data_IF_192257778780
#
_entry.id   IF_192257778780
#
_cell.length_a   1.000
_cell.length_b   1.000
_cell.length_c   1.000
_cell.angle_alpha   90.00
_cell.angle_beta   90.00
_cell.angle_gamma   90.00
#
_symmetry.space_group_name_H-M   'P 1'
#
loop_
_entity.id
_entity.type
_entity.pdbx_description
1 polymer ?
#
# COMPACT_ATOMS: atom_id res chain seq x y z
N UNK A 1 -6.23 -14.74 60.41
CA UNK A 1 -6.19 -15.63 58.96
C UNK A 1 -8.04 -15.61 58.90
N UNK A 2 -8.47 -14.97 58.50
CA UNK A 2 -10.06 -15.12 58.25
C UNK A 2 -10.41 -16.36 57.22
N UNK A 3 -11.37 -17.21 57.49
CA UNK A 3 -11.07 -18.39 56.54
C UNK A 3 -12.69 -17.69 55.56
N UNK A 4 -12.38 -17.18 54.14
CA UNK A 4 -13.10 -16.98 53.24
C UNK A 4 -14.56 -17.35 53.21
N UNK A 5 -15.86 -17.26 53.38
CA UNK A 5 -17.07 -17.78 53.60
C UNK A 5 -17.59 -18.83 52.30
N UNK A 6 -17.91 -19.39 52.25
CA UNK A 6 -18.87 -20.05 50.95
C UNK A 6 -19.42 -19.67 50.31
N UNK A 7 -19.88 -18.47 50.06
CA UNK A 7 -20.92 -17.70 49.50
C UNK A 7 -19.76 -16.75 48.46
N UNK A 8 -18.58 -16.26 49.48
CA UNK A 8 -17.46 -15.15 48.79
C UNK A 8 -16.93 -16.15 47.39
N UNK A 9 -16.90 -17.39 47.81
CA UNK A 9 -16.35 -18.49 46.63
C UNK A 9 -17.37 -18.32 45.74
N UNK A 10 -18.57 -18.69 46.05
CA UNK A 10 -19.56 -18.23 44.62
C UNK A 10 -19.86 -17.24 44.04
N UNK A 11 -19.43 -16.07 44.76
CA UNK A 11 -19.54 -14.98 44.28
C UNK A 11 -18.05 -14.92 42.91
N UNK A 12 -16.97 -14.82 44.00
CA UNK A 12 -15.89 -15.09 42.98
C UNK A 12 -16.07 -15.89 41.47
N UNK A 13 -16.45 -16.90 41.76
CA UNK A 13 -17.03 -17.95 40.34
C UNK A 13 -17.51 -17.09 39.33
N UNK A 14 -19.19 -16.63 39.99
CA UNK A 14 -19.93 -16.07 39.26
C UNK A 14 -19.04 -14.69 38.51
N UNK A 15 -18.39 -14.03 39.10
CA UNK A 15 -17.85 -13.07 38.81
C UNK A 15 -16.47 -13.12 37.48
N UNK A 16 -15.86 -14.33 37.76
CA UNK A 16 -14.91 -14.73 36.98
C UNK A 16 -15.51 -15.08 35.59
N UNK A 17 -17.13 -16.03 35.45
CA UNK A 17 -17.77 -16.16 34.49
C UNK A 17 -18.29 -15.27 33.52
N UNK A 18 -18.70 -14.33 34.32
CA UNK A 18 -18.81 -13.32 33.69
C UNK A 18 -18.20 -12.14 32.92
N UNK A 19 -16.70 -11.71 33.49
CA UNK A 19 -15.74 -11.67 32.68
C UNK A 19 -15.13 -12.65 31.79
N UNK A 20 -15.04 -13.62 31.87
CA UNK A 20 -15.14 -14.76 30.76
C UNK A 20 -15.89 -14.41 29.75
N UNK A 21 -17.00 -15.03 30.06
CA UNK A 21 -18.32 -14.54 29.02
C UNK A 21 -18.16 -12.70 28.27
N UNK A 22 -18.04 -11.83 28.96
CA UNK A 22 -17.26 -10.28 28.39
C UNK A 22 -16.10 -10.56 27.42
N UNK A 23 -15.19 -11.31 27.78
CA UNK A 23 -14.08 -11.01 26.89
C UNK A 23 -14.60 -12.29 25.55
N UNK A 24 -15.44 -12.89 25.56
CA UNK A 24 -15.33 -14.01 24.66
C UNK A 24 -16.94 -12.71 23.49
N UNK A 25 -17.77 -12.03 23.82
CA UNK A 25 -18.52 -11.82 23.60
C UNK A 25 -17.57 -10.42 23.28
N UNK A 26 -16.66 -9.54 23.36
CA UNK A 26 -15.77 -8.84 22.96
C UNK A 26 -14.28 -9.55 21.72
N UNK A 27 -14.32 -10.60 21.72
CA UNK A 27 -13.68 -11.48 20.51
C UNK A 27 -14.24 -11.92 19.75
N UNK A 28 -15.76 -12.39 19.92
CA UNK A 28 -16.67 -12.29 19.02
C UNK A 28 -16.76 -11.54 17.96
N UNK A 29 -17.44 -10.07 18.79
CA UNK A 29 -17.46 -8.54 17.54
C UNK A 29 -16.34 -8.19 16.94
N UNK A 30 -15.13 -8.48 17.74
CA UNK A 30 -13.68 -8.34 16.70
C UNK A 30 -13.79 -9.32 15.42
N UNK A 31 -13.89 -10.63 16.14
CA UNK A 31 -13.81 -11.29 15.01
C UNK A 31 -14.69 -11.46 13.91
N UNK A 32 -15.82 -10.72 14.06
CA UNK A 32 -17.62 -10.66 13.33
C UNK A 32 -16.81 -9.30 12.59
N UNK A 33 -16.26 -8.23 13.05
CA UNK A 33 -15.92 -6.70 12.15
C UNK A 33 -14.61 -7.26 11.42
N UNK A 34 -13.76 -7.85 11.51
CA UNK A 34 -12.64 -8.46 10.71
C UNK A 34 -13.24 -9.66 9.83
N UNK A 35 -14.09 -10.07 9.93
CA UNK A 35 -15.06 -10.97 8.94
C UNK A 35 -15.55 -9.79 7.86
N UNK A 36 -16.14 -8.97 8.40
CA UNK A 36 -16.92 -8.55 7.51
C UNK A 36 -15.89 -7.59 6.50
N UNK A 37 -15.14 -7.03 7.27
CA UNK A 37 -14.05 -6.15 6.50
C UNK A 37 -13.23 -7.28 5.21
N UNK A 38 -13.08 -8.39 5.62
CA UNK A 38 -12.04 -9.34 4.73
C UNK A 38 -12.92 -9.31 3.28
N UNK A 39 -14.37 -9.81 3.89
CA UNK A 39 -15.65 -9.78 2.82
C UNK A 39 -15.89 -8.39 1.83
N UNK A 40 -15.33 -7.32 1.85
CA UNK A 40 -15.69 -6.11 1.51
C UNK A 40 -14.53 -5.79 0.57
N UNK A 41 -13.32 -6.50 0.69
CA UNK A 41 -12.26 -6.27 -0.46
C UNK A 41 -12.36 -6.39 -1.54
N UNK A 42 -12.11 -5.62 -2.51
CA UNK A 42 -13.01 -6.14 -4.28
C UNK A 42 -11.40 -7.02 -4.33
N UNK A 43 -11.74 -7.81 -5.11
CA UNK A 43 -10.98 -8.91 -5.71
C UNK A 43 -9.48 -8.56 -6.49
N UNK A 44 -8.46 -9.06 -6.08
CA UNK A 44 -7.51 -8.03 -6.53
C UNK A 44 -7.16 -8.07 -8.57
N UNK A 45 -6.80 -7.75 -8.29
CA UNK A 45 -7.05 -7.11 -9.89
C UNK A 45 -5.64 -7.91 -10.75
N UNK A 46 -5.80 -8.84 -11.38
CA UNK A 46 -4.56 -9.94 -12.35
C UNK A 46 -3.89 -8.66 -12.81
N UNK A 47 -2.19 -9.50 -12.75
CA UNK A 47 -1.19 -8.68 -13.37
C UNK A 47 -1.52 -9.74 -14.92
N UNK A 48 -1.65 -9.40 -15.68
CA UNK A 48 -0.97 -10.55 -17.71
C UNK A 48 0.50 -9.79 -18.03
N UNK A 49 1.44 -10.27 -17.64
CA UNK A 49 2.59 -9.77 -17.84
C UNK A 49 3.08 -9.81 -19.53
N UNK A 50 1.79 -10.31 -20.04
CA UNK A 50 2.00 -10.26 -21.78
C UNK A 50 0.94 -9.23 -22.16
N UNK A 51 0.02 -8.45 -21.35
CA UNK A 51 -0.45 -7.59 -22.02
C UNK A 51 0.36 -6.32 -21.74
N UNK A 52 1.77 -6.28 -22.43
CA UNK A 52 1.82 -4.60 -21.56
C UNK A 52 1.79 -3.67 -23.00
N UNK A 53 1.08 -2.52 -22.68
CA UNK A 53 0.54 -1.69 -23.37
C UNK A 53 0.90 -0.44 -22.58
N UNK A 54 1.28 0.68 -23.18
CA UNK A 54 0.99 2.45 -22.47
C UNK A 54 -0.27 2.89 -23.99
N UNK A 55 -0.92 3.69 -22.97
CA UNK A 55 -1.94 4.58 -23.71
C UNK A 55 -1.75 6.27 -23.57
N UNK A 56 -1.61 7.03 -24.56
CA UNK A 56 -0.56 8.07 -24.64
C UNK A 56 -1.88 8.96 -25.56
N UNK A 57 -2.74 9.82 -24.33
CA UNK A 57 -3.43 10.68 -25.45
C UNK A 57 -4.33 10.42 -26.51
N UNK A 58 -4.69 9.08 -26.12
CA UNK A 58 -5.53 7.94 -27.42
C UNK A 58 -5.12 6.99 -27.71
N UNK A 59 -3.67 7.40 -28.02
CA UNK A 59 -2.91 6.47 -28.84
C UNK A 59 -2.38 5.13 -27.89
N UNK A 60 -2.59 4.06 -28.44
CA UNK A 60 -2.52 2.63 -27.39
C UNK A 60 -1.37 2.18 -28.38
N UNK A 61 -0.18 2.06 -27.63
CA UNK A 61 1.22 1.19 -27.89
C UNK A 61 1.38 -0.14 -27.07
N UNK A 62 1.06 -0.96 -28.38
CA UNK A 62 1.38 -2.25 -27.57
C UNK A 62 2.76 -3.15 -27.76
N UNK A 63 3.36 -3.51 -26.35
CA UNK A 63 5.44 -3.94 -26.95
C UNK A 63 4.88 -5.65 -27.72
N UNK A 64 6.08 -5.21 -28.08
CA UNK A 64 6.12 -6.74 -28.87
C UNK A 64 5.98 -7.99 -28.08
N UNK A 65 6.12 -8.69 -28.21
CA UNK A 65 6.13 -10.41 -27.57
C UNK A 65 7.79 -10.61 -26.68
N UNK A 66 7.78 -10.40 -25.21
CA UNK A 66 9.07 -10.80 -24.51
C UNK A 66 9.80 -9.27 -24.13
N UNK A 67 9.09 -8.28 -24.61
CA UNK A 67 9.50 -7.04 -23.48
C UNK A 67 8.22 -6.89 -22.90
N UNK A 68 9.18 -6.28 -21.61
CA UNK A 68 7.96 -6.14 -20.64
C UNK A 68 8.37 -4.49 -19.98
N UNK A 69 7.26 -3.68 -19.47
CA UNK A 69 7.81 -2.75 -18.67
C UNK A 69 8.32 -2.83 -17.64
N UNK A 70 9.34 -2.18 -16.97
CA UNK A 70 10.18 -2.26 -15.27
C UNK A 70 10.28 -1.23 -14.74
N UNK A 71 10.38 0.07 -16.08
CA UNK A 71 10.56 1.38 -15.12
C UNK A 71 9.94 2.27 -16.17
N UNK A 72 8.97 3.06 -15.54
CA UNK A 72 8.33 4.03 -16.50
C UNK A 72 8.34 5.33 -15.20
N UNK A 73 9.33 6.12 -15.82
CA UNK A 73 8.85 7.70 -15.25
C UNK A 73 8.52 8.73 -16.13
N UNK A 74 7.79 9.31 -15.95
CA UNK A 74 7.26 10.01 -16.67
C UNK A 74 7.55 11.44 -15.24
N UNK A 75 6.78 12.55 -16.37
CA UNK A 75 6.53 14.01 -15.77
C UNK A 75 5.02 14.58 -16.39
N UNK A 76 4.04 14.77 -15.37
CA UNK A 76 2.98 15.46 -15.68
C UNK A 76 3.09 16.61 -15.45
N UNK A 77 2.39 17.95 -16.57
CA UNK A 77 2.02 19.16 -16.35
C UNK A 77 0.83 19.48 -15.42
N UNK A 78 0.68 20.47 -14.12
CA UNK A 78 -0.36 20.76 -14.25
C UNK A 78 -0.33 22.13 -13.58
N UNK A 79 -1.06 23.18 -14.26
CA UNK A 79 -1.19 24.98 -13.68
C UNK A 79 0.12 25.45 -13.80
N UNK A 80 1.07 25.07 -15.08
CA UNK A 80 2.58 25.43 -15.33
C UNK A 80 3.47 24.36 -13.69
N UNK A 81 3.03 23.70 -13.33
CA UNK A 81 3.76 23.14 -12.33
C UNK A 81 4.22 21.54 -12.95
N UNK A 82 5.34 20.90 -12.94
CA UNK A 82 5.68 19.70 -13.11
C UNK A 82 5.99 18.52 -12.04
N UNK A 83 5.31 17.26 -12.25
CA UNK A 83 5.13 16.13 -11.26
C UNK A 83 5.55 15.30 -11.62
N UNK A 84 6.74 14.39 -11.07
CA UNK A 84 7.50 13.47 -11.71
C UNK A 84 6.16 12.13 -10.90
N UNK A 85 5.56 11.34 -12.10
CA UNK A 85 5.06 10.19 -11.72
C UNK A 85 5.74 8.83 -12.42
N UNK A 86 5.71 7.93 -11.74
CA UNK A 86 5.87 6.76 -12.65
C UNK A 86 5.85 5.18 -12.02
N UNK A 87 5.88 4.22 -12.31
CA UNK A 87 5.52 2.88 -12.15
C UNK A 87 6.90 1.93 -12.21
N UNK A 88 6.94 0.98 -11.25
CA UNK A 88 8.28 0.49 -11.11
C UNK A 88 7.71 -1.34 -10.90
N UNK A 89 8.00 -2.32 -11.60
CA UNK A 89 8.24 -3.40 -11.49
C UNK A 89 9.23 -4.53 -11.21
N UNK A 90 9.12 -5.51 -10.16
CA UNK A 90 10.45 -5.83 -10.33
C UNK A 90 10.02 -7.74 -9.55
N UNK A 91 10.35 -8.36 -10.23
CA UNK A 91 10.27 -9.87 -9.57
C UNK A 91 10.97 -9.83 -8.15
N UNK A 92 9.55 -10.61 -7.49
CA UNK A 92 9.51 -10.55 -6.12
C UNK A 92 10.04 -12.21 -5.45
N UNK A 93 10.80 -12.51 -4.95
CA UNK A 93 10.63 -13.84 -4.57
C UNK A 93 9.65 -14.70 -3.75
N UNK A 94 9.39 -15.92 -3.89
CA UNK A 94 8.56 -16.81 -2.70
C UNK A 94 8.74 -16.29 -1.36
N UNK A 95 7.73 -16.53 -0.87
CA UNK A 95 7.77 -16.45 0.76
C UNK A 95 8.37 -14.75 1.08
N UNK A 96 8.37 -13.86 0.01
CA UNK A 96 8.71 -12.74 0.50
C UNK A 96 7.42 -11.62 1.12
N UNK A 97 7.19 -11.25 2.17
CA UNK A 97 6.16 -10.63 2.59
C UNK A 97 6.02 -9.05 2.16
N UNK A 98 5.22 -8.25 2.76
CA UNK A 98 4.95 -6.85 2.20
C UNK A 98 5.69 -6.01 2.88
N UNK A 99 5.82 -6.37 4.32
CA UNK A 99 6.60 -5.40 5.60
C UNK A 99 7.99 -5.63 4.73
N UNK A 100 8.59 -6.38 4.42
CA UNK A 100 10.03 -6.84 4.38
C UNK A 100 10.43 -6.24 2.73
N UNK A 101 9.23 -6.46 2.07
CA UNK A 101 9.72 -6.14 0.56
C UNK A 101 9.49 -4.11 1.15
N UNK A 102 8.71 -3.70 1.90
CA UNK A 102 8.76 -2.16 2.02
C UNK A 102 9.81 -1.49 2.90
N UNK A 103 10.30 -2.53 3.62
CA UNK A 103 11.61 -2.30 4.07
C UNK A 103 13.12 -2.24 3.11
N UNK A 104 13.13 -3.16 2.18
CA UNK A 104 14.15 -3.54 1.12
C UNK A 104 14.13 -2.12 0.24
N UNK A 105 12.63 -1.67 0.00
CA UNK A 105 12.56 -0.48 -0.81
C UNK A 105 12.88 0.65 -0.17
N UNK A 106 12.04 0.93 0.89
CA UNK A 106 12.83 2.17 1.84
C UNK A 106 14.64 2.12 2.35
N UNK A 107 15.25 0.89 2.37
CA UNK A 107 15.86 1.13 2.24
C UNK A 107 17.00 1.58 1.06
N UNK A 108 16.43 0.74 -0.12
CA UNK A 108 17.54 1.58 -1.54
C UNK A 108 17.01 3.03 -2.16
N UNK A 109 15.77 3.43 -1.27
CA UNK A 109 15.36 4.98 -1.41
C UNK A 109 16.32 5.66 -0.75
N UNK A 110 16.47 5.36 0.61
CA UNK A 110 17.94 5.92 1.31
C UNK A 110 19.13 6.09 0.40
N UNK A 111 19.96 4.59 -0.08
CA UNK A 111 20.70 4.88 -0.86
C UNK A 111 20.97 5.57 -2.45
N UNK A 112 19.76 5.60 -2.71
CA UNK A 112 19.48 6.95 -3.62
C UNK A 112 19.20 8.29 -3.36
N UNK A 113 19.28 9.08 -2.34
CA UNK A 113 18.74 9.96 -1.73
C UNK A 113 19.07 9.83 -0.30
N UNK A 114 20.65 10.12 0.06
CA UNK A 114 21.26 10.07 1.59
C UNK A 114 20.01 11.16 2.48
N UNK A 115 19.50 12.13 2.05
CA UNK A 115 18.78 13.19 3.00
C UNK A 115 16.95 12.66 2.90
N UNK A 116 16.82 11.06 2.95
CA UNK A 116 15.50 11.32 2.81
C UNK A 116 15.01 11.40 4.12
N UNK A 117 13.82 11.58 4.60
CA UNK A 117 13.32 11.52 5.61
C UNK A 117 12.17 10.93 5.45
N UNK A 118 11.85 9.31 6.52
CA UNK A 118 10.29 9.19 5.96
C UNK A 118 9.40 9.57 7.03
N UNK A 119 8.67 10.16 5.95
CA UNK A 119 7.18 10.71 6.87
C UNK A 119 6.17 10.12 7.25
N UNK A 120 5.34 9.23 6.91
CA UNK A 120 5.16 8.35 6.82
C UNK A 120 4.96 6.74 6.29
N UNK A 121 4.73 5.84 7.19
CA UNK A 121 4.24 4.53 6.31
C UNK A 121 2.84 4.41 7.07
N UNK A 122 1.98 3.57 5.67
CA UNK A 122 0.16 3.49 6.11
C UNK A 122 0.11 2.07 5.51
N UNK A 123 -0.34 1.09 5.77
CA UNK A 123 -1.37 0.03 4.88
C UNK A 123 -2.40 0.60 4.32
N UNK A 124 -2.44 0.47 2.98
CA UNK A 124 -3.44 0.75 1.82
C UNK A 124 -3.67 -0.46 0.90
N UNK A 125 -4.57 -0.40 0.21
CA UNK A 125 -4.98 -0.89 -0.70
C UNK A 125 -4.70 -0.69 -2.31
N UNK A 126 -3.91 -1.27 -3.32
CA UNK A 126 -3.62 -0.77 -4.72
C UNK A 126 -3.91 -2.66 -5.49
N UNK A 127 -4.85 -1.86 -6.51
CA UNK A 127 -5.52 -2.57 -7.41
C UNK A 127 -6.55 -3.73 -6.59
N UNK A 128 -6.78 -3.50 -6.24
CA UNK A 128 -7.42 -4.70 -4.89
C UNK A 128 -6.50 -5.59 -3.93
N UNK A 129 -4.99 -5.47 -4.09
CA UNK A 129 -4.18 -5.97 -3.01
C UNK A 129 -3.96 -5.28 -1.99
N UNK A 130 -3.44 -6.21 -0.57
CA UNK A 130 -2.77 -5.24 0.31
C UNK A 130 -1.31 -4.43 -0.35
N UNK A 131 -1.23 -3.33 -0.16
CA UNK A 131 -0.50 -2.31 0.26
C UNK A 131 0.33 -1.35 0.82
N UNK A 132 1.23 -0.86 0.81
CA UNK A 132 1.59 0.30 1.86
C UNK A 132 2.09 1.56 0.84
N UNK A 133 1.48 2.28 1.60
CA UNK A 133 2.38 3.69 1.32
C UNK A 133 2.99 4.33 2.16
N UNK A 134 3.98 4.88 0.94
CA UNK A 134 5.09 5.69 2.12
C UNK A 134 5.25 7.09 1.19
N UNK A 135 5.53 7.88 2.47
CA UNK A 135 5.54 9.57 2.46
C UNK A 135 6.55 9.85 2.87
N UNK A 136 7.41 10.74 1.73
CA UNK A 136 8.93 10.80 2.61
C UNK A 136 9.21 12.28 1.39
N UNK A 137 10.47 12.89 2.08
CA UNK A 137 10.84 14.30 1.83
C UNK A 137 12.55 14.07 1.55
N UNK A 138 12.94 14.58 1.02
CA UNK A 138 14.26 14.94 -0.07
C UNK A 138 14.47 15.88 -0.08
N UNK A 139 15.90 15.79 -0.93
CA UNK A 139 16.56 17.25 -1.77
C UNK A 139 16.69 16.96 -2.60
N UNK A 140 16.75 17.93 -3.94
CA UNK A 140 17.45 17.73 -4.89
C UNK A 140 18.06 19.17 -5.11
N UNK A 141 18.90 19.33 -5.04
CA UNK A 141 19.61 20.43 -5.08
C UNK A 141 19.61 21.35 -3.94
N UNK A 142 18.86 22.11 -3.90
CA UNK A 142 18.42 23.23 -2.70
C UNK A 142 16.81 23.03 -2.77
N UNK A 143 16.38 22.60 -3.29
CA UNK A 143 15.04 22.21 -3.54
C UNK A 143 14.15 20.97 -2.60
N UNK A 144 13.60 21.73 -1.68
CA UNK A 144 12.71 20.35 -1.12
C UNK A 144 11.53 19.40 -1.52
N UNK A 145 11.71 18.25 -1.74
CA UNK A 145 10.96 17.10 -2.60
C UNK A 145 10.18 16.59 -1.54
N UNK A 146 8.57 16.34 -1.87
CA UNK A 146 8.01 15.26 -1.56
C UNK A 146 7.43 14.33 -2.31
N UNK A 147 7.83 12.59 -1.91
CA UNK A 147 7.67 11.71 -2.72
C UNK A 147 6.29 11.00 -1.70
N UNK A 148 5.82 10.36 -3.01
CA UNK A 148 4.59 9.54 -2.19
C UNK A 148 4.87 8.13 -3.10
N UNK A 149 4.96 6.69 -2.56
CA UNK A 149 5.28 5.60 -3.48
C UNK A 149 4.02 4.82 -2.59
N UNK A 150 2.95 4.17 -3.59
CA UNK A 150 2.47 3.32 -2.84
C UNK A 150 3.02 2.06 -3.72
N UNK A 151 2.97 0.85 -2.89
CA UNK A 151 3.53 -0.35 -2.69
C UNK A 151 2.92 -1.82 -2.60
N UNK A 152 2.74 -2.60 -4.10
CA UNK A 152 2.49 -3.98 -3.50
C UNK A 152 2.83 -5.21 -4.17
N UNK A 153 2.67 -6.44 -3.87
CA UNK A 153 3.05 -7.72 -4.12
C UNK A 153 1.69 -8.28 -4.99
N UNK A 154 1.95 -8.30 -6.37
CA UNK A 154 1.22 -8.80 -7.22
C UNK A 154 1.30 -10.38 -7.55
N UNK A 155 0.19 -11.05 -8.05
CA UNK A 155 0.41 -12.30 -8.39
C UNK A 155 0.16 -12.56 -9.69
N UNK A 156 0.90 -12.84 -10.92
CA UNK A 156 0.48 -12.89 -12.21
C UNK A 156 -0.72 -14.11 -12.08
N UNK A 157 -1.27 -13.81 -13.22
CA UNK A 157 -2.39 -14.37 -14.37
C UNK A 157 -2.05 -16.00 -13.88
N UNK A 158 -0.85 -16.63 -14.25
CA UNK A 158 -0.93 -17.88 -14.37
C UNK A 158 -0.58 -18.28 -12.94
N UNK A 159 -0.47 -17.77 -11.71
CA UNK A 159 -0.47 -17.62 -10.31
C UNK A 159 1.35 -18.11 -10.36
N UNK A 160 2.38 -18.15 -11.41
CA UNK A 160 3.82 -18.40 -10.67
C UNK A 160 4.65 -17.40 -10.66
N UNK A 161 4.36 -16.46 -11.01
CA UNK A 161 5.21 -15.18 -10.61
C UNK A 161 4.78 -13.80 -10.04
N UNK A 162 5.46 -13.63 -8.89
CA UNK A 162 5.11 -12.27 -7.60
C UNK A 162 5.73 -11.60 -8.43
N UNK A 163 5.14 -9.93 -8.78
CA UNK A 163 5.44 -8.73 -8.57
C UNK A 163 5.60 -7.74 -7.57
N UNK A 164 7.03 -7.67 -7.42
CA UNK A 164 6.81 -5.74 -6.62
C UNK A 164 6.83 -4.86 -7.55
N UNK A 165 5.12 -3.88 -7.79
CA UNK A 165 4.69 -3.27 -8.23
C UNK A 165 4.97 -2.01 -7.28
N UNK A 166 5.63 -1.17 -7.45
CA UNK A 166 5.31 0.51 -7.03
C UNK A 166 4.85 1.61 -7.81
N UNK A 167 4.14 2.04 -6.87
CA UNK A 167 3.76 3.53 -8.41
C UNK A 167 4.01 4.58 -7.61
N UNK A 168 4.42 5.78 -7.96
CA UNK A 168 5.07 6.73 -7.14
C UNK A 168 5.03 8.05 -7.90
N UNK A 169 5.12 9.16 -6.96
CA UNK A 169 4.99 10.40 -7.28
C UNK A 169 5.69 11.01 -6.71
N UNK A 170 6.42 12.29 -6.96
CA UNK A 170 7.15 13.22 -6.44
C UNK A 170 6.67 14.63 -6.78
N UNK A 171 6.48 15.26 -5.78
CA UNK A 171 6.03 16.86 -6.38
C UNK A 171 7.17 18.25 -5.35
N UNK A 172 7.12 19.03 -5.72
CA UNK A 172 7.55 20.63 -5.15
C UNK A 172 6.41 21.00 -4.11
N UNK A 173 6.35 20.66 -2.79
CA UNK A 173 5.08 20.86 -1.42
C UNK A 173 5.49 22.57 -1.57
N UNK A 174 6.38 23.49 -2.09
CA UNK A 174 6.21 24.82 -2.19
C UNK A 174 5.13 25.20 -2.78
N UNK A 175 4.77 24.80 -4.01
CA UNK A 175 3.95 24.74 -4.97
C UNK A 175 2.30 24.69 -4.43
N UNK A 176 1.65 25.65 -4.11
CA UNK A 176 0.38 25.54 -3.51
C UNK A 176 -0.67 25.22 -4.82
N UNK A 177 -0.20 25.26 -6.19
CA UNK A 177 -1.54 24.79 -6.80
C UNK A 177 -1.07 23.00 -6.94
N UNK A 178 -0.32 22.58 -6.35
CA UNK A 178 -0.36 21.00 -5.71
C UNK A 178 -0.72 20.13 -4.61
N UNK A 179 -1.23 21.59 -3.95
CA UNK A 179 -1.17 20.92 -2.49
C UNK A 179 -2.60 20.14 -2.36
N UNK A 180 -3.43 19.49 -3.18
CA UNK A 180 -4.06 18.29 -3.30
C UNK A 180 -3.81 17.18 -4.84
N UNK A 181 -2.82 17.81 -4.98
CA UNK A 181 -2.57 16.31 -6.41
C UNK A 181 -1.66 14.74 -5.08
N UNK A 182 -2.07 14.54 -3.87
CA UNK A 182 -1.44 13.35 -3.38
C UNK A 182 -3.18 12.92 -3.03
N UNK A 183 -3.85 13.75 -2.88
CA UNK A 183 -5.37 13.37 -3.31
C UNK A 183 -5.75 12.95 -4.27
N UNK A 184 -5.85 13.22 -5.25
CA UNK A 184 -5.72 12.98 -6.81
C UNK A 184 -4.94 12.11 -7.13
N UNK A 185 -3.89 11.69 -6.42
CA UNK A 185 -3.38 10.99 -7.32
C UNK A 185 -3.58 9.14 -6.37
N UNK A 186 -3.55 9.24 -5.03
CA UNK A 186 -4.74 8.37 -4.79
C UNK A 186 -5.63 7.95 -5.16
N UNK A 187 -6.50 8.81 -5.38
CA UNK A 187 -8.12 8.59 -6.24
C UNK A 187 -7.86 7.78 -7.43
N UNK A 188 -6.22 8.47 -8.33
CA UNK A 188 -6.28 7.75 -9.42
C UNK A 188 -5.98 6.14 -9.24
N UNK A 189 -5.31 5.88 -8.11
CA UNK A 189 -4.62 4.48 -8.23
C UNK A 189 -5.85 3.92 -7.70
N UNK A 190 -6.84 4.31 -6.83
CA UNK A 190 -7.78 3.61 -6.08
C UNK A 190 -8.72 3.42 -7.93
N UNK A 191 -9.06 4.26 -8.97
CA UNK A 191 -9.47 3.74 -10.01
C UNK A 191 -8.69 3.06 -11.15
N UNK A 192 -7.72 1.89 -10.62
CA UNK A 192 -7.06 1.31 -11.66
C UNK A 192 -8.11 0.51 -12.13
N UNK A 193 -7.85 -0.34 -13.34
CA UNK A 193 -8.58 -1.21 -14.11
C UNK A 193 -7.91 -2.44 -14.35
N UNK A 194 -7.75 -3.43 -14.94
CA UNK A 194 -7.21 -4.52 -15.38
C UNK A 194 -8.36 -4.85 -16.92
N UNK A 195 -7.73 -4.88 -18.09
CA UNK A 195 -8.47 -5.17 -19.55
C UNK A 195 -7.69 -6.55 -19.58
#
# INVERSE_FOLDING_TARGET
MVRANIYDRLSQRREAAEALARQQADEARIAAESAIEVSQQPPGLVMNAENNAVRIAGLNLLMPQGFAFRDIDTTLEFAGCHVQFGARRRRASEGLELDKAAEIFTRKLRESHSDIDLVRQAPTVLAGHPAVSLDYQFNVGQERRHGRSVCTLIVSADGNERQWLTVFTVIDPSKSQLADWLIAFDAMLAGMTAQ
#
